data_IF_045967998720
#
_entry.id   IF_045967998720
#
_cell.length_a   1.000
_cell.length_b   1.000
_cell.length_c   1.000
_cell.angle_alpha   90.00
_cell.angle_beta   90.00
_cell.angle_gamma   90.00
#
_symmetry.space_group_name_H-M   'P 1'
#
loop_
_entity.id
_entity.type
_entity.pdbx_description
1 polymer ?
#
# COMPACT_ATOMS: atom_id res chain seq x y z
N UNK A 1 -21.13 -46.13 27.59
CA UNK A 1 -19.66 -46.09 27.57
C UNK A 1 -18.91 -44.93 26.64
N UNK A 2 -19.08 -43.37 26.56
CA UNK A 2 -18.62 -42.81 26.17
C UNK A 2 -17.02 -42.43 26.31
N UNK A 3 -16.22 -43.12 24.79
CA UNK A 3 -14.43 -43.39 24.69
C UNK A 3 -14.50 -41.72 24.52
N UNK A 4 -13.99 -41.31 25.89
CA UNK A 4 -13.17 -39.79 25.25
C UNK A 4 -12.02 -40.19 24.59
N UNK A 5 -11.59 -39.80 23.40
CA UNK A 5 -10.47 -40.32 22.62
C UNK A 5 -9.82 -38.78 23.86
N UNK A 6 -8.58 -39.26 24.30
CA UNK A 6 -7.35 -38.88 24.71
C UNK A 6 -6.96 -38.01 23.72
N UNK A 7 -6.85 -36.98 23.33
CA UNK A 7 -5.86 -35.90 22.58
C UNK A 7 -4.93 -36.19 23.35
N UNK A 8 -3.95 -36.97 22.40
CA UNK A 8 -2.37 -37.48 22.09
C UNK A 8 -2.20 -36.21 22.63
N UNK A 9 -0.98 -35.72 23.34
CA UNK A 9 -0.09 -34.33 23.37
C UNK A 9 0.15 -33.92 21.90
N UNK A 10 -0.27 -33.01 21.36
CA UNK A 10 0.33 -32.78 19.84
C UNK A 10 1.64 -32.40 19.61
N UNK A 11 2.47 -32.22 20.42
CA UNK A 11 3.92 -31.46 20.56
C UNK A 11 4.57 -32.12 21.50
N UNK A 12 5.85 -32.23 21.10
CA UNK A 12 7.00 -33.39 22.15
C UNK A 12 7.20 -32.11 23.36
N UNK A 13 7.25 -32.99 24.38
CA UNK A 13 7.75 -32.75 25.57
C UNK A 13 9.08 -31.15 25.74
N UNK A 14 9.01 -30.01 25.80
CA UNK A 14 10.25 -29.11 25.28
C UNK A 14 10.06 -28.27 26.76
N UNK A 15 11.15 -27.63 27.35
CA UNK A 15 11.01 -26.72 28.23
C UNK A 15 11.42 -25.59 28.24
N UNK A 16 10.42 -24.30 28.25
CA UNK A 16 10.64 -23.18 26.97
C UNK A 16 12.21 -22.50 27.79
N UNK A 17 12.51 -21.63 26.97
CA UNK A 17 13.38 -21.03 27.50
C UNK A 17 12.96 -20.10 28.90
N UNK A 18 14.04 -19.50 29.36
CA UNK A 18 13.40 -19.07 31.15
C UNK A 18 14.32 -17.77 31.06
N UNK A 19 14.10 -16.64 30.92
CA UNK A 19 15.06 -15.42 30.51
C UNK A 19 14.90 -14.83 32.62
N UNK A 20 16.34 -14.48 32.45
CA UNK A 20 16.55 -13.73 33.59
C UNK A 20 15.89 -12.67 33.64
N UNK A 21 14.99 -11.70 35.19
CA UNK A 21 14.30 -10.66 35.04
C UNK A 21 15.59 -9.55 35.56
N UNK A 22 16.06 -8.48 34.55
CA UNK A 22 16.16 -7.47 35.30
C UNK A 22 15.28 -6.26 35.21
N UNK A 23 14.98 -5.92 36.75
CA UNK A 23 13.53 -5.27 37.10
C UNK A 23 14.20 -4.06 36.70
N UNK A 24 13.41 -2.86 35.35
CA UNK A 24 13.56 -2.01 35.41
C UNK A 24 12.01 -1.33 36.08
N UNK A 25 12.33 -0.03 36.85
CA UNK A 25 10.63 0.51 37.24
C UNK A 25 10.76 2.36 36.93
N UNK A 26 9.81 2.43 36.29
CA UNK A 26 9.11 3.67 36.17
C UNK A 26 7.71 3.90 36.75
N UNK A 27 7.70 5.24 36.69
CA UNK A 27 6.59 5.52 37.44
C UNK A 27 6.22 6.57 36.92
N UNK A 28 4.78 7.23 35.98
CA UNK A 28 4.03 7.51 35.40
C UNK A 28 2.62 7.96 36.22
N UNK A 29 2.20 9.49 36.15
CA UNK A 29 1.01 9.55 36.83
C UNK A 29 0.84 9.14 38.39
N UNK A 30 1.91 9.29 39.33
CA UNK A 30 2.16 8.42 40.33
C UNK A 30 1.76 6.65 40.32
N UNK A 31 1.67 6.07 39.65
CA UNK A 31 1.95 4.59 39.29
C UNK A 31 3.16 4.25 39.25
N UNK A 32 3.68 3.44 39.66
CA UNK A 32 4.91 2.82 39.85
C UNK A 32 4.82 1.57 39.12
N UNK A 33 5.41 0.94 38.10
CA UNK A 33 5.45 0.21 37.31
C UNK A 33 6.68 -0.76 37.46
N UNK A 34 6.62 -1.89 37.79
CA UNK A 34 8.53 -2.94 37.38
C UNK A 34 8.34 -3.49 36.42
N UNK A 35 9.18 -3.40 35.55
CA UNK A 35 9.47 -4.66 34.31
C UNK A 35 10.37 -5.04 34.01
N UNK A 36 10.57 -6.54 34.52
CA UNK A 36 11.78 -7.36 34.34
C UNK A 36 12.33 -7.61 33.53
N UNK A 37 11.63 -7.33 31.89
CA UNK A 37 12.30 -7.84 30.54
C UNK A 37 12.52 -6.46 29.73
N UNK A 38 12.55 -5.31 30.32
CA UNK A 38 12.60 -4.11 29.68
C UNK A 38 14.01 -4.22 29.04
N UNK A 39 15.02 -5.01 29.26
CA UNK A 39 16.60 -4.98 28.87
C UNK A 39 16.75 -5.78 27.31
N UNK A 40 15.01 -6.70 27.00
CA UNK A 40 15.00 -7.07 25.72
C UNK A 40 14.88 -6.11 24.66
N UNK A 41 14.52 -4.75 25.28
CA UNK A 41 14.53 -3.31 24.30
C UNK A 41 16.06 -3.03 23.98
N UNK A 42 16.59 -3.38 22.55
CA UNK A 42 17.44 -2.82 22.47
C UNK A 42 18.11 -1.43 22.29
N UNK A 43 18.78 -0.75 23.21
CA UNK A 43 18.88 1.15 23.39
C UNK A 43 19.29 1.50 21.55
N UNK A 44 20.39 0.84 20.90
CA UNK A 44 21.11 0.80 20.14
C UNK A 44 19.77 0.08 18.56
N UNK A 45 18.80 0.26 18.89
CA UNK A 45 18.02 -0.37 17.91
C UNK A 45 17.76 0.31 16.51
N UNK A 46 18.32 1.41 16.44
CA UNK A 46 18.37 2.56 14.79
C UNK A 46 20.08 1.83 14.42
N UNK A 47 20.92 1.17 14.91
CA UNK A 47 21.96 1.31 14.49
C UNK A 47 21.98 -0.56 14.31
N UNK A 48 21.22 -1.18 14.98
CA UNK A 48 20.86 -2.67 15.01
C UNK A 48 20.16 -2.55 14.28
N UNK A 49 19.21 -2.43 13.38
CA UNK A 49 18.28 -1.95 11.58
C UNK A 49 19.67 -1.28 10.71
N UNK A 50 20.81 -0.72 11.38
CA UNK A 50 21.45 -1.25 9.72
C UNK A 50 22.44 -2.18 9.99
N UNK A 51 22.74 -2.87 10.85
CA UNK A 51 23.77 -4.17 11.17
C UNK A 51 23.34 -4.78 12.14
N UNK A 52 23.05 -5.76 12.06
CA UNK A 52 22.12 -6.73 13.01
C UNK A 52 23.14 -7.34 13.96
N UNK A 53 24.55 -7.11 13.73
CA UNK A 53 25.79 -7.77 14.48
C UNK A 53 25.85 -7.01 15.62
N UNK A 54 25.54 -5.66 16.12
CA UNK A 54 25.42 -4.76 16.77
C UNK A 54 24.38 -4.79 17.95
N UNK A 55 23.28 -5.82 17.84
CA UNK A 55 22.44 -6.24 18.75
C UNK A 55 23.21 -7.31 20.09
N UNK A 56 22.59 -6.62 20.90
CA UNK A 56 23.29 -7.18 22.59
C UNK A 56 23.47 -8.85 22.81
N UNK A 57 24.82 -9.35 23.32
CA UNK A 57 24.41 -10.63 23.21
C UNK A 57 23.63 -11.54 23.93
N UNK A 58 22.80 -11.02 25.10
CA UNK A 58 22.05 -11.42 26.27
C UNK A 58 20.51 -11.76 24.78
N UNK A 59 20.68 -10.65 24.39
CA UNK A 59 19.09 -10.69 23.97
C UNK A 59 19.24 -11.72 22.71
N UNK A 60 20.34 -11.48 21.82
CA UNK A 60 20.52 -12.32 20.77
C UNK A 60 20.19 -13.96 20.81
N UNK A 61 21.15 -14.51 22.03
CA UNK A 61 21.39 -15.00 23.02
C UNK A 61 19.39 -15.84 22.88
N UNK A 62 18.76 -15.05 23.54
CA UNK A 62 17.63 -15.02 24.08
C UNK A 62 16.85 -16.03 22.73
N UNK A 63 16.57 -15.07 22.07
CA UNK A 63 15.90 -15.15 20.64
C UNK A 63 16.59 -16.52 20.30
N UNK A 64 17.76 -16.73 20.48
CA UNK A 64 18.03 -18.33 19.48
C UNK A 64 18.09 -19.05 20.33
N UNK A 65 17.63 -18.90 21.65
CA UNK A 65 17.19 -20.11 22.60
C UNK A 65 15.23 -20.14 22.46
N UNK A 66 14.86 -19.24 22.19
CA UNK A 66 13.15 -19.17 21.54
C UNK A 66 12.82 -19.93 19.93
N UNK A 67 14.08 -19.66 19.32
CA UNK A 67 14.10 -19.96 17.97
C UNK A 67 14.53 -21.86 17.87
N UNK A 68 15.23 -22.14 18.96
CA UNK A 68 15.64 -23.06 19.09
C UNK A 68 14.60 -24.26 19.72
N UNK A 69 13.63 -23.62 20.82
CA UNK A 69 12.49 -24.26 21.18
C UNK A 69 11.25 -24.77 20.63
N UNK A 70 11.21 -23.42 19.68
CA UNK A 70 9.82 -23.43 18.80
C UNK A 70 10.12 -24.58 17.42
N UNK A 71 11.66 -25.22 16.90
CA UNK A 71 11.98 -25.92 16.29
C UNK A 71 11.44 -27.29 16.46
N UNK A 72 12.19 -27.33 18.00
CA UNK A 72 11.79 -28.39 19.05
C UNK A 72 10.06 -28.71 18.59
N UNK A 73 9.48 -27.83 19.38
CA UNK A 73 8.21 -28.47 19.44
C UNK A 73 7.52 -28.48 18.12
N UNK A 74 8.06 -27.30 16.96
CA UNK A 74 7.42 -27.52 15.73
C UNK A 74 7.75 -29.11 14.98
N UNK A 75 8.53 -29.73 15.44
CA UNK A 75 9.64 -31.21 14.86
C UNK A 75 8.82 -31.95 13.97
N UNK A 76 7.05 -32.38 15.15
CA UNK A 76 6.23 -33.35 14.48
C UNK A 76 5.35 -32.63 13.30
N UNK A 77 5.27 -31.80 13.08
CA UNK A 77 4.49 -30.76 12.18
C UNK A 77 5.61 -31.24 10.72
N UNK A 78 6.63 -31.72 10.48
CA UNK A 78 7.50 -30.86 9.52
C UNK A 78 7.06 -31.31 7.97
N UNK A 79 6.25 -33.19 8.24
CA UNK A 79 5.36 -33.33 6.85
C UNK A 79 4.42 -32.50 6.32
N UNK A 80 3.36 -32.25 7.41
CA UNK A 80 1.79 -31.18 7.11
C UNK A 80 2.22 -29.64 6.71
N UNK A 81 3.50 -28.72 7.46
CA UNK A 81 4.16 -28.24 6.62
C UNK A 81 4.50 -27.77 5.21
N UNK A 82 5.47 -29.21 4.82
CA UNK A 82 6.29 -29.43 4.06
C UNK A 82 4.81 -29.70 2.99
N UNK A 83 3.61 -30.39 3.15
CA UNK A 83 2.34 -30.73 2.22
C UNK A 83 1.57 -29.17 1.98
N UNK A 84 1.77 -28.17 3.20
CA UNK A 84 0.63 -27.11 3.43
C UNK A 84 1.77 -25.67 2.60
N UNK A 85 3.12 -26.20 2.39
CA UNK A 85 4.25 -25.31 1.54
C UNK A 85 3.92 -25.57 0.01
N UNK A 86 3.82 -26.93 -0.49
CA UNK A 86 3.39 -27.44 -1.84
C UNK A 86 1.79 -26.96 -2.29
N UNK A 87 1.28 -27.13 -1.71
CA UNK A 87 -0.41 -26.73 -1.58
C UNK A 87 -0.05 -24.88 -2.33
N UNK A 88 0.44 -23.82 -0.82
CA UNK A 88 0.40 -22.83 -1.11
C UNK A 88 1.01 -22.47 -2.59
N UNK A 89 2.33 -23.28 -2.69
CA UNK A 89 3.21 -23.02 -4.06
C UNK A 89 2.17 -23.34 -5.03
N UNK A 90 1.50 -24.31 -5.12
CA UNK A 90 1.07 -24.78 -6.49
C UNK A 90 -0.43 -23.60 -6.72
N UNK A 91 -0.81 -22.89 -6.25
CA UNK A 91 -2.10 -22.27 -6.06
C UNK A 91 -0.97 -20.64 -6.42
N UNK A 92 0.02 -20.42 -6.68
CA UNK A 92 0.86 -19.65 -7.27
C UNK A 92 1.22 -19.80 -8.72
N UNK A 93 1.09 -18.81 -9.79
CA UNK A 93 1.48 -19.00 -11.21
C UNK A 93 2.66 -18.46 -11.17
N UNK A 94 3.94 -18.11 -11.16
CA UNK A 94 5.32 -18.11 -10.79
C UNK A 94 5.78 -17.40 -12.21
N UNK A 95 5.20 -17.77 -13.22
CA UNK A 95 5.03 -16.71 -14.52
C UNK A 95 3.97 -16.03 -14.72
N UNK A 96 3.91 -14.88 -14.45
CA UNK A 96 2.67 -14.19 -14.37
C UNK A 96 2.92 -12.88 -14.77
N UNK A 97 2.30 -11.64 -15.02
CA UNK A 97 2.31 -10.36 -15.62
C UNK A 97 0.86 -9.42 -14.89
N UNK A 98 1.20 -8.54 -14.81
CA UNK A 98 0.19 -7.64 -14.58
C UNK A 98 -0.35 -7.02 -16.19
N UNK A 99 -1.69 -6.76 -16.57
CA UNK A 99 -2.21 -6.00 -17.67
C UNK A 99 -1.86 -5.09 -17.87
N UNK A 100 -0.75 -4.63 -18.60
CA UNK A 100 -0.21 -3.57 -18.84
C UNK A 100 -1.28 -2.20 -18.90
N UNK A 101 -0.94 -1.31 -18.50
CA UNK A 101 -1.71 0.08 -18.30
C UNK A 101 -1.09 1.38 -19.51
N UNK A 102 -1.80 2.32 -20.18
CA UNK A 102 -1.65 2.75 -21.17
C UNK A 102 -1.18 3.99 -20.77
N UNK A 103 -0.07 4.39 -21.13
CA UNK A 103 0.16 6.24 -21.01
C UNK A 103 1.29 6.43 -21.96
N UNK A 104 0.42 7.32 -22.70
CA UNK A 104 1.10 7.94 -24.20
C UNK A 104 1.52 7.00 -25.46
N UNK A 105 2.35 7.07 -25.76
CA UNK A 105 3.04 5.79 -26.61
C UNK A 105 3.22 4.59 -26.53
N UNK A 106 3.25 4.18 -24.76
CA UNK A 106 3.68 2.97 -24.36
C UNK A 106 2.64 2.04 -23.35
N UNK A 107 2.65 0.93 -22.63
CA UNK A 107 1.75 0.64 -21.97
C UNK A 107 2.63 -0.21 -21.40
N UNK A 108 2.63 0.15 -19.43
CA UNK A 108 3.80 -0.23 -19.04
C UNK A 108 2.70 -1.57 -17.66
N UNK A 109 4.00 -2.45 -17.37
CA UNK A 109 3.62 -3.58 -16.82
C UNK A 109 4.64 -4.09 -15.52
N UNK A 110 4.41 -4.93 -14.87
CA UNK A 110 5.16 -6.27 -14.58
C UNK A 110 5.01 -7.48 -14.10
N UNK A 111 6.05 -8.35 -14.31
CA UNK A 111 6.15 -9.83 -14.45
C UNK A 111 7.41 -10.89 -13.56
N UNK A 112 6.60 -11.48 -13.02
CA UNK A 112 7.65 -12.51 -12.65
C UNK A 112 7.84 -13.33 -13.74
N UNK A 113 9.32 -14.03 -13.69
CA UNK A 113 9.65 -15.32 -14.54
C UNK A 113 9.55 -16.46 -13.16
N UNK A 114 9.81 -17.84 -14.05
CA UNK A 114 9.32 -19.04 -13.20
C UNK A 114 10.80 -18.84 -12.39
N UNK A 115 10.89 -19.47 -10.99
CA UNK A 115 12.08 -19.15 -10.37
C UNK A 115 12.62 -17.98 -10.16
N UNK A 116 12.08 -16.58 -10.66
CA UNK A 116 12.43 -15.34 -10.08
C UNK A 116 12.00 -15.21 -8.79
N UNK A 117 12.72 -14.59 -8.13
CA UNK A 117 11.93 -14.07 -6.76
C UNK A 117 11.97 -12.37 -6.67
N UNK A 118 12.11 -11.42 -7.63
CA UNK A 118 11.64 -10.19 -8.17
C UNK A 118 11.40 -10.03 -9.25
N UNK A 119 10.35 -9.10 -9.41
CA UNK A 119 9.50 -8.43 -10.34
C UNK A 119 10.58 -7.65 -11.47
N UNK A 120 10.19 -7.62 -12.66
CA UNK A 120 10.54 -7.17 -13.82
C UNK A 120 9.96 -5.92 -14.28
N UNK A 121 10.18 -4.89 -14.17
CA UNK A 121 9.06 -3.79 -15.18
C UNK A 121 9.36 -3.65 -16.64
N UNK A 122 8.43 -3.75 -17.01
CA UNK A 122 8.57 -3.60 -18.74
C UNK A 122 7.31 -2.38 -19.30
N UNK A 123 7.84 -2.36 -20.95
CA UNK A 123 6.78 -1.58 -21.35
C UNK A 123 6.59 -2.48 -22.71
N UNK A 124 5.83 -1.81 -23.31
CA UNK A 124 5.00 -2.69 -24.60
C UNK A 124 4.73 -1.25 -25.51
N UNK A 125 4.35 -1.28 -26.62
CA UNK A 125 4.25 -0.27 -27.59
C UNK A 125 2.23 -0.69 -27.36
N UNK A 126 2.05 1.01 -26.84
CA UNK A 126 1.06 0.97 -26.66
C UNK A 126 -0.35 0.10 -26.66
N UNK A 127 -0.58 -0.19 -28.14
CA UNK A 127 -1.56 -1.17 -28.18
C UNK A 127 -1.10 -2.73 -28.68
N UNK A 128 0.04 -2.47 -27.73
CA UNK A 128 0.99 -4.21 -28.05
C UNK A 128 2.07 -3.98 -28.55
N UNK A 129 2.76 -5.76 -28.70
CA UNK A 129 3.94 -5.66 -29.11
C UNK A 129 4.77 -6.32 -28.36
N UNK A 130 6.04 -6.63 -28.29
CA UNK A 130 7.36 -7.11 -28.01
C UNK A 130 7.68 -6.11 -27.18
N UNK A 131 7.92 -6.82 -25.22
CA UNK A 131 8.35 -6.03 -23.91
C UNK A 131 9.47 -5.84 -24.76
N UNK A 132 9.58 -4.20 -24.27
CA UNK A 132 10.67 -3.85 -23.99
C UNK A 132 11.41 -3.92 -21.79
N UNK A 133 12.60 -5.34 -21.50
CA UNK A 133 12.50 -5.22 -20.11
C UNK A 133 12.64 -3.62 -19.41
N UNK A 134 12.14 -2.74 -18.41
CA UNK A 134 13.00 -1.61 -18.30
C UNK A 134 13.85 -1.93 -16.77
N UNK A 135 13.70 -1.89 -16.05
CA UNK A 135 14.39 -3.12 -14.85
C UNK A 135 13.95 -4.23 -14.38
N UNK A 136 15.06 -5.52 -14.44
CA UNK A 136 14.85 -6.59 -13.77
C UNK A 136 15.27 -7.01 -12.48
N UNK A 137 14.23 -7.00 -11.53
CA UNK A 137 14.75 -7.17 -10.04
C UNK A 137 15.57 -8.05 -9.43
N UNK A 138 15.60 -9.53 -10.37
CA UNK A 138 16.50 -10.70 -10.37
C UNK A 138 17.81 -10.14 -10.63
N UNK A 139 18.02 -9.74 -11.39
CA UNK A 139 19.50 -9.23 -12.53
C UNK A 139 20.16 -8.31 -10.80
N UNK A 140 19.54 -7.18 -10.60
CA UNK A 140 19.83 -6.00 -9.42
C UNK A 140 19.77 -6.83 -7.74
N UNK A 141 19.09 -7.70 -7.73
CA UNK A 141 19.40 -9.00 -6.63
C UNK A 141 20.70 -9.76 -6.49
N UNK A 142 21.52 -9.75 -7.59
CA UNK A 142 22.41 -11.05 -7.95
C UNK A 142 23.59 -10.71 -6.77
N UNK A 143 23.86 -11.89 -6.00
CA UNK A 143 24.88 -11.47 -5.04
C UNK A 143 24.65 -11.11 -3.86
N UNK A 144 23.29 -10.92 -3.55
CA UNK A 144 22.79 -9.96 -2.50
C UNK A 144 21.86 -11.13 -0.99
N UNK A 145 22.27 -11.22 -0.52
CA UNK A 145 21.50 -11.90 1.09
C UNK A 145 20.53 -11.01 1.15
N UNK A 146 20.06 -10.24 0.83
CA UNK A 146 18.52 -9.53 0.76
C UNK A 146 18.20 -8.36 -0.14
N UNK A 147 17.45 -8.14 -1.25
CA UNK A 147 16.94 -7.44 -1.88
C UNK A 147 15.77 -6.91 -1.64
N UNK A 148 15.05 -5.37 -2.04
CA UNK A 148 13.89 -5.10 -2.52
C UNK A 148 14.09 -4.19 -3.40
N UNK A 149 13.20 -4.07 -4.17
CA UNK A 149 12.96 -2.86 -4.78
C UNK A 149 11.66 -2.38 -3.97
N UNK A 150 11.96 -1.08 -3.58
CA UNK A 150 10.42 -0.02 -3.38
C UNK A 150 10.12 0.75 -5.35
N UNK A 151 9.67 1.84 -4.76
CA UNK A 151 8.81 2.58 -5.60
C UNK A 151 9.53 2.57 -7.27
N UNK A 152 8.96 2.37 -8.46
CA UNK A 152 9.44 2.37 -9.41
C UNK A 152 8.43 3.55 -10.37
N UNK A 153 8.92 4.23 -11.22
CA UNK A 153 8.31 5.43 -11.93
C UNK A 153 8.75 5.92 -13.25
N UNK A 154 8.22 6.15 -14.31
CA UNK A 154 8.28 5.90 -15.70
C UNK A 154 8.67 7.86 -15.78
N UNK A 155 9.66 8.35 -16.10
CA UNK A 155 9.31 9.97 -16.39
C UNK A 155 8.56 10.61 -17.47
N UNK A 156 7.88 11.80 -17.86
CA UNK A 156 6.78 11.77 -18.82
C UNK A 156 7.03 11.58 -20.06
N UNK A 157 8.37 12.20 -20.62
CA UNK A 157 8.90 12.39 -21.85
C UNK A 157 9.11 10.41 -21.71
N UNK A 158 9.10 9.31 -20.80
CA UNK A 158 9.25 7.84 -21.04
C UNK A 158 10.85 7.42 -21.39
N UNK A 159 12.07 8.61 -21.27
CA UNK A 159 13.52 8.45 -21.50
C UNK A 159 13.86 7.60 -20.47
N UNK A 160 13.37 8.10 -18.63
CA UNK A 160 14.11 7.61 -18.16
C UNK A 160 13.12 7.05 -16.72
N UNK A 161 13.64 6.21 -16.04
CA UNK A 161 12.99 5.85 -14.90
C UNK A 161 13.93 6.14 -13.17
N UNK A 162 12.73 6.32 -12.85
CA UNK A 162 13.52 6.45 -11.30
C UNK A 162 12.80 5.42 -10.50
N UNK A 163 13.66 4.51 -9.85
CA UNK A 163 14.05 3.12 -8.90
C UNK A 163 14.77 3.36 -7.77
N UNK A 164 13.98 2.29 -6.54
CA UNK A 164 14.53 2.40 -5.57
C UNK A 164 14.75 0.88 -5.29
N UNK A 165 15.90 0.83 -3.82
CA UNK A 165 15.71 -0.26 -3.66
C UNK A 165 16.38 -0.11 -2.12
N UNK A 166 16.34 -1.68 -1.52
CA UNK A 166 16.94 -1.79 -0.56
C UNK A 166 17.44 -2.68 -0.34
N UNK A 167 19.00 -3.47 -0.09
CA UNK A 167 19.47 -4.55 -0.21
C UNK A 167 20.26 -5.31 1.86
N UNK A 168 19.34 -4.53 2.41
CA UNK A 168 19.51 -4.80 3.94
C UNK A 168 18.52 -5.19 4.27
N UNK A 169 17.16 -4.77 3.94
CA UNK A 169 16.07 -5.01 4.62
C UNK A 169 16.24 -3.88 6.09
N UNK A 170 16.72 -2.91 6.03
CA UNK A 170 16.49 -1.51 6.90
C UNK A 170 15.52 -0.35 6.48
N UNK A 171 14.61 -0.85 5.51
CA UNK A 171 13.77 0.15 4.80
C UNK A 171 14.14 1.54 4.66
N UNK A 172 15.79 1.68 4.78
CA UNK A 172 16.14 2.88 4.36
C UNK A 172 16.43 2.80 2.52
N UNK A 173 15.79 3.49 1.78
CA UNK A 173 16.02 2.78 0.45
C UNK A 173 16.88 3.78 -0.38
N UNK A 174 17.73 3.54 -1.47
CA UNK A 174 18.48 4.23 -2.41
C UNK A 174 17.60 4.62 -3.56
N UNK A 175 17.47 5.48 -4.14
CA UNK A 175 16.86 6.28 -4.99
C UNK A 175 18.02 6.28 -6.14
N UNK A 176 17.76 5.64 -7.69
CA UNK A 176 18.80 5.94 -8.52
C UNK A 176 18.05 5.98 -10.15
N UNK A 177 18.76 6.74 -10.74
CA UNK A 177 18.11 6.94 -12.36
C UNK A 177 18.72 5.99 -13.47
N UNK A 178 17.49 5.60 -14.08
CA UNK A 178 18.27 4.86 -15.47
C UNK A 178 17.90 5.34 -16.53
N UNK A 179 19.21 5.38 -17.39
CA UNK A 179 18.27 5.78 -19.27
C UNK A 179 17.77 4.64 -19.13
N UNK A 180 16.36 4.81 -20.23
CA UNK A 180 15.92 3.64 -21.22
C UNK A 180 16.47 3.09 -22.09
N UNK A 181 16.62 4.05 -23.00
CA UNK A 181 17.26 3.22 -24.16
C UNK A 181 18.54 2.99 -24.38
N UNK A 182 19.72 3.12 -23.26
CA UNK A 182 20.88 2.71 -22.76
C UNK A 182 21.05 1.34 -21.84
N UNK A 183 19.55 1.41 -20.94
CA UNK A 183 19.59 0.35 -20.23
C UNK A 183 20.26 0.57 -19.09
N UNK A 184 20.92 1.77 -18.99
CA UNK A 184 22.54 2.19 -17.95
C UNK A 184 21.60 3.15 -16.70
N UNK A 185 21.80 2.72 -15.63
CA UNK A 185 22.00 3.85 -14.26
C UNK A 185 22.85 5.04 -14.46
N UNK A 186 22.28 6.42 -14.08
CA UNK A 186 23.02 7.40 -14.49
C UNK A 186 23.90 7.63 -12.80
N UNK A 187 24.60 8.67 -12.43
CA UNK A 187 25.58 8.78 -11.76
C UNK A 187 24.50 8.72 -10.45
N UNK A 188 23.63 9.61 -10.60
CA UNK A 188 22.34 9.83 -9.40
C UNK A 188 22.39 8.90 -8.48
N UNK A 189 22.54 9.01 -7.14
CA UNK A 189 22.45 7.89 -5.87
C UNK A 189 21.95 9.10 -5.01
N UNK A 190 20.85 8.64 -4.45
CA UNK A 190 19.90 9.22 -3.11
C UNK A 190 19.63 8.53 -2.17
N UNK A 191 20.76 8.25 -1.31
CA UNK A 191 20.37 7.30 -0.13
C UNK A 191 19.05 7.85 0.90
N UNK A 192 19.30 7.11 1.99
CA UNK A 192 18.38 7.32 3.19
C UNK A 192 17.04 7.81 2.59
N UNK A 193 16.27 7.34 1.88
CA UNK A 193 14.96 7.67 1.26
C UNK A 193 13.98 7.01 1.71
N UNK A 194 12.40 7.22 1.52
CA UNK A 194 11.21 6.72 1.61
C UNK A 194 11.11 5.73 0.84
N UNK A 195 11.84 5.86 0.05
CA UNK A 195 11.88 4.25 -1.55
C UNK A 195 11.06 4.57 -2.26
N UNK A 196 10.58 6.00 -2.91
CA UNK A 196 9.68 6.47 -3.84
C UNK A 196 10.01 8.26 -4.13
N UNK A 197 10.03 8.13 -5.97
CA UNK A 197 10.49 10.36 -6.08
C UNK A 197 9.22 10.38 -7.24
N UNK A 198 9.17 11.48 -7.17
CA UNK A 198 8.08 12.24 -7.82
C UNK A 198 8.62 13.00 -8.59
N UNK A 199 8.91 12.47 -10.06
CA UNK A 199 9.60 13.03 -11.50
C UNK A 199 8.61 15.26 -11.69
N UNK A 200 9.61 16.06 -11.59
CA UNK A 200 9.42 17.58 -12.41
C UNK A 200 8.33 17.48 -13.73
N UNK A 201 7.80 18.32 -13.91
CA UNK A 201 7.23 18.34 -15.46
C UNK A 201 7.97 18.73 -16.47
N UNK A 202 9.53 18.53 -16.11
CA UNK A 202 10.72 18.96 -17.15
C UNK A 202 11.13 17.70 -16.96
N UNK A 203 11.18 16.70 -16.21
CA UNK A 203 12.07 15.39 -16.37
C UNK A 203 13.48 15.64 -16.16
N UNK A 204 13.79 16.66 -15.51
CA UNK A 204 14.92 17.41 -15.47
C UNK A 204 15.68 17.04 -13.83
N UNK A 205 14.52 16.53 -12.93
CA UNK A 205 14.94 16.24 -11.60
C UNK A 205 13.72 15.16 -10.98
N UNK A 206 13.46 15.29 -9.70
CA UNK A 206 12.68 14.71 -9.19
C UNK A 206 12.54 14.58 -7.63
N UNK A 207 11.18 14.97 -6.55
CA UNK A 207 11.02 15.22 -5.71
C UNK A 207 11.06 13.96 -4.55
N UNK A 208 11.78 13.81 -3.58
CA UNK A 208 11.67 12.42 -2.36
C UNK A 208 11.39 12.87 -0.85
N UNK A 209 11.65 11.99 -0.23
CA UNK A 209 11.30 12.07 0.89
C UNK A 209 12.79 11.42 1.49
N UNK A 210 12.90 12.11 3.03
CA UNK A 210 14.56 11.88 3.66
C UNK A 210 14.44 11.38 4.93
N UNK A 211 13.86 9.94 5.12
CA UNK A 211 14.13 9.76 6.37
C UNK A 211 14.87 10.41 7.80
N UNK A 212 14.54 10.73 8.86
CA UNK A 212 15.78 10.93 9.87
C UNK A 212 16.78 9.81 10.69
N UNK A 213 16.50 9.81 12.02
CA UNK A 213 17.49 9.39 12.37
C UNK A 213 16.27 7.76 13.16
N UNK A 214 15.03 8.95 13.18
CA UNK A 214 14.12 7.56 14.02
C UNK A 214 13.15 6.84 12.65
N UNK A 215 13.79 6.89 11.25
CA UNK A 215 13.09 6.51 10.45
C UNK A 215 11.75 7.04 10.06
N UNK A 216 12.00 8.11 10.20
CA UNK A 216 10.38 8.87 9.85
C UNK A 216 10.57 9.57 8.59
N UNK A 217 10.39 9.76 7.93
CA UNK A 217 10.18 10.61 6.58
C UNK A 217 9.83 11.87 7.19
N UNK A 218 11.06 13.06 6.96
CA UNK A 218 10.61 14.57 8.02
C UNK A 218 10.91 15.40 6.71
N UNK A 219 11.53 15.37 5.79
CA UNK A 219 12.26 16.17 5.26
C UNK A 219 11.27 15.68 2.95
N UNK A 220 11.04 16.87 2.89
CA UNK A 220 10.86 16.83 1.22
C UNK A 220 12.16 17.82 0.37
N UNK A 221 12.85 17.01 -0.62
CA UNK A 221 14.08 17.73 -1.24
C UNK A 221 13.60 17.91 -2.64
N UNK A 222 14.34 18.45 -2.96
CA UNK A 222 14.23 18.04 -4.94
C UNK A 222 15.62 17.88 -5.39
N UNK A 223 15.60 16.95 -5.89
CA UNK A 223 17.07 16.22 -6.99
C UNK A 223 17.29 17.08 -8.26
N UNK A 224 18.23 17.81 -8.68
CA UNK A 224 18.90 18.04 -9.96
C UNK A 224 19.29 16.61 -10.67
N UNK A 225 19.27 16.41 -11.58
CA UNK A 225 19.86 15.32 -12.25
C UNK A 225 20.89 15.83 -13.04
N UNK A 226 22.18 14.83 -12.56
CA UNK A 226 23.74 15.29 -12.80
C UNK A 226 23.92 16.33 -11.67
N UNK A 227 23.10 16.81 -10.72
CA UNK A 227 23.51 17.44 -9.55
C UNK A 227 24.09 17.02 -8.69
N UNK A 228 25.02 17.42 -7.01
CA UNK A 228 25.64 16.71 -6.04
C UNK A 228 24.71 16.47 -5.28
N UNK A 229 24.33 15.60 -4.55
CA UNK A 229 23.58 15.45 -3.32
C UNK A 229 23.59 16.84 -2.40
N UNK A 230 24.35 16.85 -2.29
CA UNK A 230 24.41 18.55 -0.80
C UNK A 230 23.60 19.82 -1.37
N UNK A 231 23.72 19.56 -3.09
CA UNK A 231 22.93 21.02 -3.84
C UNK A 231 21.94 20.60 -3.66
N UNK A 232 21.09 19.16 -3.14
CA UNK A 232 19.92 18.93 -3.38
C UNK A 232 18.65 20.29 -2.15
N UNK A 233 17.96 20.45 -2.96
CA UNK A 233 16.64 22.03 -2.66
C UNK A 233 16.24 21.12 -1.98
N UNK A 234 15.95 21.59 0.08
CA UNK A 234 15.00 21.66 0.61
C UNK A 234 13.54 22.00 0.13
N UNK A 235 12.79 21.43 0.15
CA UNK A 235 11.77 21.91 0.07
C UNK A 235 10.90 22.32 1.00
N UNK A 236 10.76 21.33 1.87
CA UNK A 236 10.16 21.46 3.26
C UNK A 236 10.69 20.30 4.29
N UNK A 237 10.53 21.41 5.48
CA UNK A 237 10.85 20.41 6.90
C UNK A 237 9.75 19.77 7.79
N UNK A 238 9.35 18.91 8.57
CA UNK A 238 8.47 18.91 9.38
C UNK A 238 9.40 18.45 11.05
N UNK A 239 9.27 19.05 11.85
CA UNK A 239 10.00 19.77 13.32
C UNK A 239 8.99 18.88 14.14
N UNK A 240 7.90 19.02 14.05
CA UNK A 240 6.49 18.06 15.14
C UNK A 240 6.97 15.94 14.98
N UNK A 241 7.72 15.37 15.74
CA UNK A 241 7.97 14.19 15.67
C UNK A 241 6.82 13.66 15.59
N UNK A 242 5.49 13.78 15.50
CA UNK A 242 4.19 13.09 15.56
C UNK A 242 3.41 12.58 14.24
N UNK A 243 4.38 13.98 13.12
CA UNK A 243 4.16 14.34 11.53
C UNK A 243 4.84 13.34 11.05
N UNK A 244 4.30 12.54 9.62
CA UNK A 244 5.04 12.12 8.93
C UNK A 244 4.92 13.01 7.12
N UNK A 245 5.81 12.86 6.31
CA UNK A 245 5.80 13.44 5.77
C UNK A 245 5.41 12.34 4.17
N UNK A 246 4.93 12.60 2.82
CA UNK A 246 5.25 12.10 1.96
C UNK A 246 5.40 13.24 0.44
N UNK A 247 5.64 13.03 -0.19
CA UNK A 247 5.45 13.36 -1.58
C UNK A 247 4.56 12.71 -3.51
N UNK A 248 3.67 13.43 -3.72
CA UNK A 248 2.83 12.66 -4.71
C UNK A 248 3.07 13.87 -5.40
N UNK A 249 2.68 13.33 -7.14
CA UNK A 249 2.56 14.24 -8.46
C UNK A 249 0.78 14.01 -8.71
N UNK A 250 0.45 15.24 -9.53
CA UNK A 250 -0.80 14.36 -10.05
C UNK A 250 -0.72 14.12 -11.49
N UNK A 251 -1.57 13.64 -11.81
CA UNK A 251 -2.16 12.81 -13.13
C UNK A 251 -1.56 13.40 -14.34
N UNK A 252 -1.98 14.83 -14.14
CA UNK A 252 -1.90 16.16 -15.00
C UNK A 252 -0.62 16.18 -15.39
N UNK A 253 0.46 16.08 -14.42
CA UNK A 253 1.36 16.64 -14.09
C UNK A 253 1.68 18.04 -14.17
N UNK A 254 0.44 18.47 -13.57
CA UNK A 254 0.48 19.51 -13.01
C UNK A 254 1.03 20.38 -11.65
N UNK A 255 0.71 19.32 -10.93
CA UNK A 255 0.90 19.57 -9.14
C UNK A 255 1.90 18.68 -8.86
N UNK A 256 3.10 19.09 -7.96
CA UNK A 256 3.47 18.31 -6.95
C UNK A 256 2.61 18.54 -5.56
N UNK A 257 2.34 17.70 -4.45
CA UNK A 257 1.71 17.54 -3.27
C UNK A 257 2.64 17.21 -2.26
N UNK A 258 3.22 18.03 -1.61
CA UNK A 258 3.88 17.33 -0.41
C UNK A 258 3.09 17.27 1.33
N UNK A 259 2.54 16.48 1.41
CA UNK A 259 1.61 15.70 2.44
C UNK A 259 2.21 14.99 3.85
N UNK A 260 1.75 16.36 4.78
CA UNK A 260 1.86 16.07 6.24
C UNK A 260 0.99 15.38 6.82
N UNK A 261 1.12 14.18 7.84
CA UNK A 261 -0.32 13.76 8.19
C UNK A 261 0.86 12.98 9.82
N UNK A 262 -0.93 12.96 10.06
CA UNK A 262 -0.51 11.87 11.18
C UNK A 262 -1.81 11.02 11.45
N UNK A 263 -1.97 10.01 11.90
CA UNK A 263 -3.03 8.98 12.05
C UNK A 263 -4.56 9.75 12.20
N UNK A 264 -5.00 11.50 12.45
CA UNK A 264 -6.29 11.66 12.64
C UNK A 264 -6.03 13.28 11.71
N UNK A 265 -4.93 13.76 11.30
CA UNK A 265 -4.97 14.86 10.48
C UNK A 265 -3.71 14.81 9.73
N UNK A 266 -3.99 16.10 8.81
CA UNK A 266 -3.53 16.06 7.41
C UNK A 266 -3.19 17.65 7.37
N UNK A 267 -2.10 18.05 6.25
CA UNK A 267 -2.25 19.23 5.70
C UNK A 267 -1.40 19.19 4.69
N UNK A 268 -1.74 19.33 3.34
CA UNK A 268 -0.87 19.69 2.31
C UNK A 268 -0.60 21.00 1.73
N UNK A 269 0.76 20.94 1.07
CA UNK A 269 1.46 22.23 0.39
C UNK A 269 1.32 21.60 -1.28
N UNK A 270 1.22 22.92 -2.25
CA UNK A 270 1.58 22.60 -3.19
C UNK A 270 2.61 23.49 -4.05
N UNK A 271 3.04 22.89 -4.93
CA UNK A 271 4.03 23.18 -6.01
C UNK A 271 3.57 23.04 -7.21
N UNK A 272 3.92 24.25 -8.33
CA UNK A 272 3.68 23.59 -9.52
C UNK A 272 4.67 22.59 -10.00
N UNK A 273 4.51 22.01 -10.82
CA UNK A 273 5.80 20.80 -11.18
C UNK A 273 6.39 20.92 -12.32
N UNK A 274 6.21 22.07 -13.21
CA UNK A 274 6.98 22.87 -13.97
C UNK A 274 7.78 23.66 -13.06
N UNK A 275 7.79 24.34 -11.83
CA UNK A 275 8.61 25.36 -11.40
C UNK A 275 9.47 24.74 -10.35
N UNK A 276 10.25 23.87 -9.71
CA UNK A 276 10.56 23.30 -8.53
C UNK A 276 11.30 23.97 -7.95
N UNK A 277 11.53 25.42 -8.46
CA UNK A 277 12.21 26.23 -7.21
C UNK A 277 11.01 27.42 -6.77
N UNK A 278 9.84 27.21 -7.18
CA UNK A 278 8.41 27.73 -6.28
C UNK A 278 8.28 27.50 -4.75
N UNK A 279 7.84 28.05 -4.18
CA UNK A 279 7.73 27.86 -2.39
C UNK A 279 6.18 27.08 -2.65
N UNK A 280 6.44 26.70 -1.37
CA UNK A 280 5.27 25.45 -1.37
C UNK A 280 4.18 26.39 -1.24
N UNK A 281 3.34 26.30 -1.19
CA UNK A 281 2.05 26.72 -1.39
C UNK A 281 0.92 25.91 0.14
N UNK A 282 0.76 26.63 1.10
CA UNK A 282 -0.69 25.85 1.68
C UNK A 282 -1.90 25.99 1.35
N UNK A 283 -2.46 24.65 1.46
CA UNK A 283 -3.64 24.50 1.12
C UNK A 283 -4.55 24.56 2.02
N UNK A 284 -4.51 23.83 3.25
CA UNK A 284 -5.24 24.55 4.59
C UNK A 284 -4.16 24.34 5.85
N UNK A 285 -4.50 24.69 6.79
CA UNK A 285 -3.72 25.21 7.84
C UNK A 285 -4.27 23.37 8.71
N UNK A 286 -3.30 22.66 8.70
CA UNK A 286 -3.77 21.57 9.68
C UNK A 286 -4.38 22.06 11.38
N UNK A 287 -5.37 20.96 11.79
CA UNK A 287 -6.02 21.06 12.59
C UNK A 287 -6.32 19.77 13.62
N UNK A 288 -6.20 19.78 14.49
CA UNK A 288 -6.18 18.19 15.14
C UNK A 288 -7.77 17.46 15.02
N UNK A 289 -7.54 16.23 14.41
CA UNK A 289 -8.55 15.47 13.98
C UNK A 289 -9.22 15.86 12.24
N UNK A 290 -8.55 16.95 11.71
CA UNK A 290 -9.55 17.05 10.54
C UNK A 290 -8.22 16.47 9.72
N UNK A 291 -8.33 15.45 9.15
CA UNK A 291 -8.20 15.34 7.54
C UNK A 291 -8.86 15.70 6.30
N UNK A 292 -7.86 15.72 5.32
CA UNK A 292 -7.91 15.80 3.69
C UNK A 292 -7.00 15.46 2.88
N UNK A 293 -7.33 14.76 1.81
CA UNK A 293 -6.61 14.54 0.68
C UNK A 293 -7.32 15.47 -0.56
N UNK A 294 -6.00 15.67 -1.69
CA UNK A 294 -6.04 16.27 -2.79
C UNK A 294 -5.88 15.16 -3.49
N UNK A 295 -6.80 15.49 -5.01
CA UNK A 295 -7.26 14.86 -6.07
C UNK A 295 -7.10 15.82 -7.27
N UNK A 296 -6.54 16.00 -8.57
CA UNK A 296 -6.51 16.92 -9.40
C UNK A 296 -7.76 16.64 -10.16
N UNK A 297 -8.76 17.76 -10.56
CA UNK A 297 -9.40 17.65 -11.42
C UNK A 297 -9.42 18.94 -12.76
N UNK A 298 -7.79 19.05 -12.97
CA UNK A 298 -7.66 20.16 -13.68
C UNK A 298 -8.02 21.51 -13.68
N UNK A 299 -9.13 22.12 -13.53
CA UNK A 299 -9.60 23.20 -13.22
C UNK A 299 -10.26 23.81 -11.33
N UNK A 300 -10.18 22.19 -10.32
CA UNK A 300 -10.42 22.50 -9.23
C UNK A 300 -9.57 21.63 -8.78
N UNK A 301 -9.06 20.94 -7.55
CA UNK A 301 -9.01 19.96 -6.84
C UNK A 301 -10.86 19.27 -6.10
N UNK A 302 -10.55 17.80 -6.06
CA UNK A 302 -11.47 17.28 -5.49
C UNK A 302 -10.67 17.18 -4.00
N UNK A 303 -11.51 17.57 -3.49
CA UNK A 303 -10.93 16.86 -1.33
C UNK A 303 -11.86 16.35 -0.79
N UNK A 304 -11.00 15.34 -0.42
CA UNK A 304 -11.74 14.34 0.32
C UNK A 304 -11.59 14.64 1.63
N UNK A 305 -12.26 14.73 2.83
CA UNK A 305 -12.00 15.86 4.16
C UNK A 305 -13.48 15.43 5.28
N UNK A 306 -13.44 14.87 6.04
CA UNK A 306 -14.02 14.68 7.50
C UNK A 306 -14.35 16.07 8.23
N UNK A 307 -14.12 17.53 7.59
CA UNK A 307 -14.59 18.50 7.44
C UNK A 307 -15.81 18.58 8.53
N UNK A 308 -16.19 19.85 9.18
CA UNK A 308 -17.48 19.93 9.13
C UNK A 308 -18.31 18.74 10.63
N UNK A 309 -17.61 17.69 11.07
CA UNK A 309 -18.38 16.73 11.71
C UNK A 309 -18.32 15.15 10.74
N UNK A 310 -18.26 15.40 9.51
CA UNK A 310 -18.11 14.28 8.67
C UNK A 310 -17.33 12.64 8.49
N UNK A 311 -17.69 12.52 9.58
CA UNK A 311 -17.06 10.98 10.41
C UNK A 311 -16.42 10.51 9.00
N UNK A 312 -17.69 10.18 7.99
CA UNK A 312 -17.75 9.23 6.55
C UNK A 312 -17.05 9.36 5.69
N UNK A 313 -16.64 11.04 5.88
CA UNK A 313 -16.22 12.16 4.68
C UNK A 313 -16.89 12.74 3.71
N UNK A 314 -16.68 13.90 3.29
CA UNK A 314 -17.49 14.17 2.08
C UNK A 314 -16.39 14.47 1.04
N UNK A 315 -17.05 14.77 -0.42
CA UNK A 315 -15.97 15.43 -1.39
C UNK A 315 -16.52 17.07 -1.41
N UNK A 316 -15.47 17.69 -1.14
CA UNK A 316 -15.47 19.44 -1.35
C UNK A 316 -14.83 19.49 -2.65
N UNK A 317 -14.92 21.06 -3.44
CA UNK A 317 -14.39 21.35 -4.68
C UNK A 317 -13.37 22.72 -4.33
N UNK A 318 -12.57 23.02 -4.84
CA UNK A 318 -12.39 23.94 -4.94
C UNK A 318 -11.06 24.41 -5.97
N UNK A 319 -10.98 25.84 -6.03
CA UNK A 319 -9.99 25.94 -7.53
C UNK A 319 -9.03 25.63 -7.73
N UNK A 320 -8.19 25.31 -8.45
CA UNK A 320 -6.55 24.85 -8.57
C UNK A 320 -6.08 26.00 -8.30
N UNK A 321 -6.10 27.08 -8.71
CA UNK A 321 -5.21 28.21 -8.72
C UNK A 321 -5.63 28.99 -7.42
N UNK A 322 -6.78 28.62 -6.50
CA UNK A 322 -6.98 28.82 -4.79
C UNK A 322 -7.41 28.03 -4.18
N UNK A 323 -7.08 27.16 -3.90
CA UNK A 323 -7.41 25.95 -3.01
C UNK A 323 -7.84 25.94 -1.43
N UNK A 324 -7.48 27.39 -1.18
CA UNK A 324 -7.83 27.94 0.51
C UNK A 324 -9.24 26.93 0.90
N UNK A 325 -9.10 26.97 2.09
CA UNK A 325 -10.24 26.15 3.14
C UNK A 325 -11.32 26.82 2.92
N UNK A 326 -11.39 28.29 2.87
CA UNK A 326 -12.21 29.18 2.39
C UNK A 326 -13.56 28.97 1.15
N UNK A 327 -12.49 28.49 0.32
CA UNK A 327 -12.97 28.65 -1.47
C UNK A 327 -13.69 26.87 -1.38
N UNK A 328 -13.27 26.01 -0.52
CA UNK A 328 -14.10 24.71 -0.55
C UNK A 328 -15.52 24.61 -0.60
N UNK A 329 -16.20 24.24 -1.76
CA UNK A 329 -17.32 24.17 -1.74
C UNK A 329 -17.91 22.25 -2.25
N UNK A 330 -18.96 21.85 -1.08
CA UNK A 330 -19.61 20.89 -1.18
C UNK A 330 -20.33 20.33 -2.64
N UNK A 331 -19.55 18.89 -2.95
CA UNK A 331 -19.68 18.67 -4.26
C UNK A 331 -20.74 17.03 -3.93
N UNK A 332 -20.10 16.31 -3.10
CA UNK A 332 -20.45 14.97 -2.47
C UNK A 332 -20.85 15.27 -0.77
N UNK A 333 -22.36 15.68 -0.43
CA UNK A 333 -22.70 16.08 0.94
C UNK A 333 -22.20 14.28 2.13
N UNK A 334 -21.69 14.76 2.63
CA UNK A 334 -21.66 13.81 4.19
C UNK A 334 -22.86 12.76 4.49
N UNK A 335 -23.26 11.32 4.45
CA UNK A 335 -23.99 10.85 4.65
C UNK A 335 -23.34 9.46 5.55
N UNK A 336 -23.66 9.60 6.75
CA UNK A 336 -23.71 8.65 7.94
C UNK A 336 -23.75 7.59 7.41
N UNK A 337 -22.71 6.54 7.95
CA UNK A 337 -22.87 4.69 7.08
C UNK A 337 -22.11 4.48 5.70
N UNK A 338 -21.60 5.99 5.30
CA UNK A 338 -21.23 5.70 3.66
C UNK A 338 -19.92 6.28 3.88
N UNK A 339 -18.88 5.78 4.10
CA UNK A 339 -17.16 5.80 4.31
C UNK A 339 -16.58 5.91 2.97
N UNK A 340 -16.31 7.53 2.56
CA UNK A 340 -15.72 7.93 1.44
C UNK A 340 -14.31 7.43 1.19
N UNK A 341 -14.04 6.47 0.46
CA UNK A 341 -12.15 6.25 0.87
C UNK A 341 -11.36 6.71 -0.10
N UNK A 342 -11.59 6.83 -1.21
CA UNK A 342 -10.79 7.61 -1.55
C UNK A 342 -11.71 8.30 -3.22
N UNK A 343 -10.93 9.14 -3.81
CA UNK A 343 -11.21 10.17 -4.86
C UNK A 343 -10.30 9.75 -5.97
N UNK A 344 -10.61 9.63 -7.34
CA UNK A 344 -10.23 10.05 -8.38
C UNK A 344 -10.54 11.00 -9.73
N UNK A 345 -9.84 11.94 -9.97
CA UNK A 345 -10.05 12.65 -10.99
C UNK A 345 -9.91 12.40 -12.67
N UNK A 346 -10.99 13.20 -13.49
CA UNK A 346 -10.61 12.81 -15.09
C UNK A 346 -10.99 14.07 -15.75
N UNK A 347 -11.12 14.51 -16.69
CA UNK A 347 -11.36 15.04 -17.30
C UNK A 347 -12.73 15.33 -17.60
N UNK A 348 -13.56 14.21 -17.57
CA UNK A 348 -15.03 14.68 -17.83
C UNK A 348 -15.77 13.86 -16.68
N UNK A 349 -14.93 12.55 -15.54
CA UNK A 349 -15.58 11.81 -14.44
C UNK A 349 -14.85 12.11 -13.50
N UNK A 350 -15.28 11.74 -12.12
CA UNK A 350 -14.97 11.52 -11.19
C UNK A 350 -15.55 10.56 -10.55
N UNK A 351 -14.40 9.98 -9.97
CA UNK A 351 -14.80 8.20 -9.61
C UNK A 351 -14.39 8.48 -8.11
N UNK A 352 -15.33 7.45 -7.40
CA UNK A 352 -14.89 7.55 -5.70
C UNK A 352 -15.38 5.97 -5.78
N UNK A 353 -14.55 5.76 -4.93
CA UNK A 353 -14.28 4.15 -4.13
C UNK A 353 -15.20 4.52 -2.59
N UNK A 354 -16.32 4.12 -2.07
CA UNK A 354 -16.95 4.55 -0.72
C UNK A 354 -17.39 2.83 -0.61
N UNK A 355 -17.45 2.93 0.86
CA UNK A 355 -18.20 1.38 1.26
C UNK A 355 -19.38 2.10 2.40
N UNK A 356 -20.13 1.29 1.87
CA UNK A 356 -22.11 1.34 2.54
C UNK A 356 -22.18 0.24 3.59
N UNK A 357 -22.61 0.00 4.03
CA UNK A 357 -22.93 -0.92 5.16
C UNK A 357 -22.58 -1.91 4.95
N UNK A 358 -20.51 -1.49 5.28
CA UNK A 358 -19.67 -2.48 4.97
C UNK A 358 -19.26 -3.43 3.91
N UNK A 359 -19.74 -2.80 2.60
CA UNK A 359 -19.53 -3.22 1.28
C UNK A 359 -19.57 -1.97 0.28
N UNK A 360 -17.94 -2.20 -0.62
CA UNK A 360 -17.52 -1.27 -1.06
C UNK A 360 -18.08 -1.20 -2.37
N UNK A 361 -18.51 -0.10 -2.81
CA UNK A 361 -19.15 0.36 -4.24
C UNK A 361 -18.00 1.64 -4.91
N UNK A 362 -17.95 1.47 -6.08
CA UNK A 362 -17.18 2.22 -7.30
C UNK A 362 -18.56 3.16 -7.47
N UNK A 363 -18.75 4.44 -7.43
CA UNK A 363 -19.71 5.50 -7.52
C UNK A 363 -18.76 6.26 -8.94
N UNK A 364 -19.28 6.25 -10.20
CA UNK A 364 -18.73 6.99 -11.40
C UNK A 364 -19.82 8.65 -11.40
N UNK A 365 -19.35 9.79 -11.38
CA UNK A 365 -20.15 10.77 -11.62
C UNK A 365 -19.45 11.76 -12.60
N UNK A 366 -20.43 11.57 -14.12
CA UNK A 366 -20.22 12.89 -14.80
C UNK A 366 -19.96 13.82 -14.40
N UNK A 367 -19.05 15.09 -14.48
CA UNK A 367 -18.68 16.27 -14.70
C UNK A 367 -19.98 17.27 -14.80
N UNK A 368 -20.00 17.47 -15.62
CA UNK A 368 -21.05 18.66 -16.56
C UNK A 368 -22.36 18.33 -15.83
N UNK A 369 -22.69 17.57 -15.76
CA UNK A 369 -24.30 16.91 -15.55
C UNK A 369 -24.48 16.49 -14.04
N UNK A 370 -23.41 15.87 -13.29
CA UNK A 370 -23.36 15.35 -12.14
C UNK A 370 -24.28 13.99 -11.87
N UNK A 371 -24.80 13.62 -12.90
CA UNK A 371 -25.15 12.04 -13.23
C UNK A 371 -24.44 11.28 -12.60
N UNK A 372 -24.39 10.44 -11.32
CA UNK A 372 -24.35 9.25 -11.05
C UNK A 372 -24.23 7.95 -11.10
N UNK A 373 -23.49 6.40 -11.22
CA UNK A 373 -24.10 5.46 -11.43
C UNK A 373 -23.15 4.51 -10.59
N UNK A 374 -23.40 3.77 -10.43
CA UNK A 374 -22.20 2.45 -9.38
C UNK A 374 -21.95 1.22 -10.59
N UNK A 375 -21.16 0.75 -10.08
CA UNK A 375 -20.38 -0.67 -10.67
C UNK A 375 -20.80 -1.42 -9.43
N UNK A 376 -22.24 -2.54 -9.86
CA UNK A 376 -22.65 -3.65 -9.39
C UNK A 376 -21.91 -5.31 -9.61
N UNK A 377 -21.91 -6.10 -8.57
CA UNK A 377 -21.23 -7.41 -8.60
C UNK A 377 -22.73 -8.36 -7.63
N UNK A 378 -22.90 -9.89 -7.96
CA UNK A 378 -23.84 -10.36 -7.28
C UNK A 378 -23.81 -10.52 -5.73
N UNK A 379 -22.45 -10.72 -5.71
CA UNK A 379 -21.54 -11.99 -4.25
C UNK A 379 -22.07 -10.72 -3.08
N UNK A 380 -22.32 -11.59 -2.08
CA UNK A 380 -22.92 -11.16 -0.73
C UNK A 380 -21.44 -10.52 -0.28
N UNK A 381 -20.19 -10.88 -0.66
CA UNK A 381 -19.46 -9.74 0.34
C UNK A 381 -18.09 -10.41 -0.85
N UNK A 382 -17.36 -8.97 -0.79
CA UNK A 382 -16.70 -9.19 -2.20
C UNK A 382 -15.22 -7.62 -1.90
N UNK A 383 -14.73 -7.45 -2.38
CA UNK A 383 -13.42 -6.60 -2.19
C UNK A 383 -13.37 -5.44 -3.66
N UNK A 384 -13.23 -4.14 -3.69
CA UNK A 384 -12.80 -3.23 -4.73
C UNK A 384 -11.76 -3.13 -4.65
N UNK A 385 -10.56 -2.74 -5.51
CA UNK A 385 -9.93 -2.12 -5.89
C UNK A 385 -9.85 -1.18 -6.86
N UNK A 386 -9.53 0.36 -6.78
CA UNK A 386 -9.28 1.04 -7.83
C UNK A 386 -8.06 1.63 -8.22
N UNK A 387 -7.50 1.03 -9.16
CA UNK A 387 -6.63 1.07 -9.53
C UNK A 387 -6.35 2.25 -10.79
N UNK A 388 -7.95 3.22 -11.13
CA UNK A 388 -7.60 4.13 -12.09
C UNK A 388 -6.78 4.35 -13.44
N UNK A 389 -5.75 5.37 -13.71
CA UNK A 389 -5.15 5.10 -15.44
C UNK A 389 -3.99 5.79 -14.87
N UNK A 390 -2.89 5.61 -15.96
CA UNK A 390 -1.96 6.44 -15.63
C UNK A 390 -2.51 7.93 -16.36
N UNK A 391 -3.56 8.10 -17.58
CA UNK A 391 -3.61 9.07 -17.97
C UNK A 391 -5.01 10.08 -17.43
N UNK A 392 -4.79 11.14 -17.66
CA UNK A 392 -6.22 11.72 -17.17
C UNK A 392 -7.15 12.20 -17.81
N UNK A 393 -6.56 11.81 -19.57
CA UNK A 393 -7.69 12.61 -19.86
C UNK A 393 -7.81 11.31 -20.67
N UNK A 394 -8.95 10.07 -20.03
CA UNK A 394 -9.24 9.28 -20.62
C UNK A 394 -10.53 8.60 -20.01
N UNK A 395 -11.47 8.56 -20.76
CA UNK A 395 -13.33 7.46 -20.77
C UNK A 395 -12.41 6.49 -19.89
N UNK A 396 -11.83 5.34 -19.84
CA UNK A 396 -11.45 4.26 -19.50
C UNK A 396 -10.68 4.06 -18.25
N UNK A 397 -11.32 3.43 -17.18
CA UNK A 397 -10.53 3.40 -15.56
C UNK A 397 -10.22 1.82 -15.43
N UNK A 398 -9.44 1.75 -14.69
CA UNK A 398 -9.24 0.05 -14.47
C UNK A 398 -9.16 -0.01 -12.97
N UNK A 399 -9.88 -1.20 -12.56
CA UNK A 399 -10.13 -1.35 -11.33
C UNK A 399 -10.59 -3.30 -11.35
N UNK A 400 -10.07 -3.83 -9.98
CA UNK A 400 -10.13 -5.05 -9.25
C UNK A 400 -11.43 -5.34 -8.73
N UNK A 401 -11.67 -6.76 -8.96
CA UNK A 401 -12.74 -7.24 -7.74
C UNK A 401 -12.38 -8.43 -7.39
N UNK A 402 -12.49 -8.96 -5.93
CA UNK A 402 -12.61 -10.17 -6.42
C UNK A 402 -13.25 -10.72 -4.72
N UNK A 403 -13.28 -11.60 -4.37
CA UNK A 403 -14.37 -12.42 -3.06
C UNK A 403 -13.29 -13.40 -2.48
N UNK A 404 -14.16 -14.14 -1.72
CA UNK A 404 -13.34 -15.10 -0.67
C UNK A 404 -13.32 -16.34 -1.66
N UNK A 405 -15.06 -16.28 -2.62
CA UNK A 405 -14.81 -17.57 -3.50
C UNK A 405 -14.46 -17.24 -5.23
N UNK A 406 -14.06 -15.99 -5.32
CA UNK A 406 -13.63 -15.45 -6.46
C UNK A 406 -12.21 -15.27 -6.86
N UNK A 407 -11.34 -15.79 -7.75
CA UNK A 407 -9.81 -15.12 -7.52
C UNK A 407 -10.38 -13.66 -7.96
N UNK A 408 -9.21 -12.86 -8.18
CA UNK A 408 -8.89 -11.69 -8.90
C UNK A 408 -9.11 -11.39 -9.72
N UNK A 409 -9.54 -10.58 -10.10
CA UNK A 409 -10.41 -10.35 -11.97
C UNK A 409 -9.92 -8.60 -11.94
N UNK A 410 -9.20 -8.69 -13.34
CA UNK A 410 -8.94 -7.34 -13.50
C UNK A 410 -9.76 -6.64 -14.64
N UNK A 411 -10.71 -5.19 -14.72
CA UNK A 411 -11.64 -4.93 -15.36
C UNK A 411 -10.51 -3.81 -16.07
N UNK A 412 -11.22 -3.14 -17.30
CA UNK A 412 -10.87 -2.02 -17.47
C UNK A 412 -12.60 -1.47 -18.14
N UNK A 413 -13.23 -0.31 -17.46
CA UNK A 413 -14.41 0.16 -17.12
C UNK A 413 -14.88 1.36 -18.44
N UNK A 414 -15.29 1.69 -19.34
CA UNK A 414 -15.52 2.88 -19.63
C UNK A 414 -16.87 3.64 -19.10
N UNK A 415 -16.33 4.67 -18.94
CA UNK A 415 -16.96 5.53 -17.80
C UNK A 415 -18.31 6.15 -18.28
N UNK A 416 -18.21 6.21 -19.66
CA UNK A 416 -19.48 7.13 -20.24
C UNK A 416 -20.14 5.75 -20.62
N UNK A 417 -19.51 4.92 -21.82
CA UNK A 417 -20.42 3.69 -22.32
C UNK A 417 -21.14 2.88 -21.37
N UNK A 418 -20.23 2.69 -19.81
CA UNK A 418 -20.83 1.67 -18.69
C UNK A 418 -20.05 0.03 -19.48
N UNK A 419 -19.33 0.21 -20.85
CA UNK A 419 -18.77 -1.27 -20.68
C UNK A 419 -18.07 -1.68 -19.91
N UNK A 420 -18.16 -2.96 -19.53
CA UNK A 420 -17.00 -3.48 -18.63
C UNK A 420 -16.73 -4.77 -19.33
N UNK A 421 -15.12 -4.79 -19.81
CA UNK A 421 -13.98 -5.37 -20.33
C UNK A 421 -13.17 -6.13 -18.99
N UNK A 422 -13.14 -7.64 -19.22
CA UNK A 422 -12.70 -8.48 -18.09
C UNK A 422 -11.57 -8.26 -18.85
N UNK A 423 -9.85 -8.08 -18.65
CA UNK A 423 -8.76 -8.14 -18.79
C UNK A 423 -8.07 -9.70 -18.67
N UNK A 424 -8.35 -9.56 -17.18
CA UNK A 424 -7.59 -10.70 -16.77
C UNK A 424 -8.39 -11.14 -15.50
N UNK A 425 -8.25 -12.98 -15.21
CA UNK A 425 -8.68 -13.55 -13.73
C UNK A 425 -7.24 -14.45 -13.70
N UNK A 426 -7.04 -14.26 -11.85
CA UNK A 426 -5.64 -14.71 -11.39
C UNK A 426 -5.80 -15.98 -11.67
N UNK A 427 -5.06 -16.86 -12.19
CA UNK A 427 -4.88 -18.39 -12.61
C UNK A 427 -4.42 -18.82 -11.11
N UNK A 428 -5.43 -19.85 -11.06
CA UNK A 428 -5.25 -20.74 -9.27
C UNK A 428 -4.37 -21.79 -9.95
N UNK A 429 -3.42 -22.56 -10.48
CA UNK A 429 -2.90 -23.28 -10.87
C UNK A 429 -3.18 -24.66 -10.03
N UNK A 430 -3.14 -25.07 -9.07
CA UNK A 430 -3.83 -26.39 -8.40
C UNK A 430 -5.20 -26.18 -8.46
N UNK A 431 -6.09 -25.98 -9.27
CA UNK A 431 -7.45 -26.37 -9.50
C UNK A 431 -8.95 -25.47 -8.93
N UNK A 432 -8.38 -24.33 -8.44
CA UNK A 432 -9.72 -23.49 -7.63
C UNK A 432 -10.33 -23.40 -8.65
N UNK A 433 -11.59 -24.15 -7.91
CA UNK A 433 -13.27 -23.60 -8.35
C UNK A 433 -14.33 -22.86 -7.70
N UNK A 434 -14.63 -21.85 -7.76
CA UNK A 434 -15.59 -20.88 -7.18
C UNK A 434 -16.57 -21.76 -6.37
N UNK A 435 -17.59 -22.95 -7.50
CA UNK A 435 -18.53 -23.64 -7.52
C UNK A 435 -18.69 -24.41 -5.89
N UNK A 436 -16.87 -24.87 -5.35
CA UNK A 436 -16.68 -25.52 -4.59
C UNK A 436 -16.66 -25.06 -3.13
N UNK A 437 -17.15 -23.40 -3.27
CA UNK A 437 -16.91 -22.52 -2.11
C UNK A 437 -18.31 -21.64 -1.57
N UNK A 438 -18.52 -21.72 -0.54
CA UNK A 438 -19.89 -20.64 0.13
C UNK A 438 -18.74 -19.67 0.88
N UNK A 439 -19.64 -17.95 0.19
CA UNK A 439 -19.38 -16.79 0.97
C UNK A 439 -20.32 -16.70 1.23
N UNK A 440 -20.70 -15.94 2.46
CA UNK A 440 -21.96 -15.50 2.92
C UNK A 440 -21.64 -14.34 3.94
N UNK A 441 -22.36 -13.45 3.82
CA UNK A 441 -22.33 -12.43 4.73
C UNK A 441 -23.59 -12.38 5.66
N UNK A 442 -22.57 -12.52 7.30
CA UNK A 442 -23.72 -12.53 8.35
C UNK A 442 -23.84 -11.12 9.45
N UNK A 443 -24.50 -10.85 10.43
CA UNK A 443 -24.52 -9.74 10.94
C UNK A 443 -24.90 -10.46 12.54
N UNK A 444 -23.81 -9.99 13.29
CA UNK A 444 -23.61 -10.44 14.86
C UNK A 444 -23.79 -9.57 15.27
N UNK A 445 -24.66 -9.53 16.74
CA UNK A 445 -24.93 -8.68 17.66
C UNK A 445 -23.63 -8.87 18.84
N UNK A 446 -23.05 -7.50 19.16
CA UNK A 446 -22.30 -7.65 20.27
C UNK A 446 -22.71 -7.60 21.25
N UNK A 447 -22.17 -7.07 22.77
CA UNK A 447 -22.74 -7.00 23.77
C UNK A 447 -23.79 -5.71 23.81
N UNK A 448 -23.14 -4.57 23.64
CA UNK A 448 -23.95 -3.41 23.20
C UNK A 448 -25.62 -3.56 22.73
N UNK A 449 -25.93 -4.75 21.57
CA UNK A 449 -26.55 -4.38 20.33
C UNK A 449 -25.92 -4.14 19.07
N UNK A 450 -25.30 -3.55 18.95
CA UNK A 450 -24.41 -2.84 17.77
C UNK A 450 -24.19 -4.40 16.82
N UNK A 451 -25.07 -4.34 15.15
CA UNK A 451 -24.05 -5.21 14.20
C UNK A 451 -23.26 -5.51 14.20
N UNK A 452 -22.45 -6.69 14.30
CA UNK A 452 -21.23 -6.95 13.77
C UNK A 452 -21.16 -7.18 12.61
N UNK A 453 -20.77 -7.21 11.02
CA UNK A 453 -20.51 -7.98 9.80
C UNK A 453 -19.36 -8.58 10.13
N UNK A 454 -19.80 -10.06 9.34
CA UNK A 454 -18.76 -11.58 9.27
C UNK A 454 -19.07 -11.72 8.42
N UNK A 455 -17.73 -11.89 7.43
CA UNK A 455 -17.70 -12.27 6.05
C UNK A 455 -17.32 -14.31 6.15
N UNK A 456 -17.96 -15.19 5.98
CA UNK A 456 -17.92 -16.37 5.91
C UNK A 456 -17.19 -16.97 4.50
N UNK A 457 -16.36 -18.21 4.73
CA UNK A 457 -15.98 -18.85 3.65
C UNK A 457 -15.95 -19.70 4.39
N UNK A 458 -16.36 -21.29 3.61
CA UNK A 458 -16.81 -22.50 3.84
C UNK A 458 -16.48 -23.61 2.41
N UNK A 459 -16.41 -24.74 2.48
CA UNK A 459 -16.37 -25.54 1.21
C UNK A 459 -17.97 -25.90 1.53
N UNK A 460 -18.39 -25.94 0.09
CA UNK A 460 -19.87 -26.15 0.34
C UNK A 460 -20.43 -27.75 0.32
N UNK A 461 -19.84 -28.52 0.87
CA UNK A 461 -20.15 -29.44 1.77
C UNK A 461 -19.65 -29.72 3.01
N UNK A 462 -19.07 -28.49 3.43
CA UNK A 462 -19.02 -28.74 5.35
C UNK A 462 -20.28 -28.69 6.05
N UNK A 463 -20.07 -29.42 7.05
CA UNK A 463 -21.62 -30.12 8.00
C UNK A 463 -21.72 -28.44 8.51
N UNK A 464 -22.90 -28.21 8.99
CA UNK A 464 -23.37 -27.03 9.41
C UNK A 464 -24.08 -27.06 11.25
N UNK A 465 -23.86 -28.23 12.13
CA UNK A 465 -24.21 -28.53 13.26
C UNK A 465 -23.09 -28.30 13.96
N UNK A 466 -22.00 -27.07 14.17
CA UNK A 466 -21.13 -27.07 15.27
C UNK A 466 -20.11 -27.92 15.20
N UNK A 467 -20.10 -29.16 14.19
CA UNK A 467 -18.54 -29.18 14.29
C UNK A 467 -17.27 -29.61 14.02
N UNK A 468 -17.51 -28.29 12.79
CA UNK A 468 -16.02 -27.52 11.76
C UNK A 468 -15.22 -27.03 12.30
N UNK A 469 -13.73 -27.49 12.42
CA UNK A 469 -13.29 -26.27 13.04
C UNK A 469 -13.09 -24.87 12.17
N UNK A 470 -13.14 -23.81 12.88
CA UNK A 470 -13.06 -22.75 13.04
C UNK A 470 -11.91 -21.85 12.79
N UNK A 471 -11.34 -20.74 11.89
CA UNK A 471 -10.61 -20.12 12.12
C UNK A 471 -11.36 -18.45 11.90
N UNK A 472 -11.39 -18.07 13.13
CA UNK A 472 -11.82 -16.52 12.98
C UNK A 472 -10.70 -15.52 13.05
N UNK A 473 -10.33 -14.80 12.05
CA UNK A 473 -9.55 -13.80 11.76
C UNK A 473 -10.15 -12.42 11.94
N UNK A 474 -9.93 -11.36 12.79
CA UNK A 474 -9.94 -10.19 12.96
C UNK A 474 -8.57 -9.35 13.11
N UNK A 475 -8.35 -7.92 12.50
CA UNK A 475 -7.64 -6.76 12.96
C UNK A 475 -8.59 -6.18 13.55
N UNK A 476 -7.76 -4.75 13.89
CA UNK A 476 -8.24 -3.63 14.93
C UNK A 476 -7.93 -2.34 13.85
#
# INVERSE_FOLDING_TARGET
MTSTSALTPAFPAASPPTPEKHPVSDTHHGITRSDGYAWMRADNWQAVFRDPSLLDGRIRAYLEAENAYQAVLMAGTADLRGKLFAEMKGRIKEDDSTVPMKDGPYAYGSSFRQGGEQPRYFRTSRDGGSEEILLDGDAEAEGKAYFRLGGVDHSADHKKLIWAFDDKGSEFFTLRVRDVAGGTDLADQIPDTGGGGVWNAGDDGFFYTRLDDNHRPSKVFFHKLGDKLENDRLIYEETDPGFFMDVSGTRANDWILVGINDHETSEYRLLPADNPSAAPRLVAVRESGLQYDLEEGGDVFFILTNADGAKDFKIMTAPVDNPVRANWQELVPHEPGRLILSVLGFKHHMVRLERKDGLPRIVVRERASGEEHFISFDEEAFSLGLSGSYEYDTETMRFTYSSMTTPVQVFDYNMRSRERVLLKTQEVPSGHDPEHYVTRRLMAPAADGELVPISLLYHRDTPLDGSAPCLLYGLS
#
